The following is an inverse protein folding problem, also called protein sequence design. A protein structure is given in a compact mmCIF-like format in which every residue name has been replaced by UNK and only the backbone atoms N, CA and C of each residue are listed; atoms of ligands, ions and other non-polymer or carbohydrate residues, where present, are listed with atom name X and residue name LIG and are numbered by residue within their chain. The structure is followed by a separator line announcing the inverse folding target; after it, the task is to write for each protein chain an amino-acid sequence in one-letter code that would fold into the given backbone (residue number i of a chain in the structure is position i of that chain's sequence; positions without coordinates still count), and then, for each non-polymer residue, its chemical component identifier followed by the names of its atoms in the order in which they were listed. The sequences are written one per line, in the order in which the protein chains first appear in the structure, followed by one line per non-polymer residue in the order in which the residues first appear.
data_IF_151478955587
#
_entry.id   IF_151478955587
#
_cell.length_a   1.000
_cell.length_b   1.000
_cell.length_c   1.000
_cell.angle_alpha   90.00
_cell.angle_beta   90.00
_cell.angle_gamma   90.00
#
_symmetry.space_group_name_H-M   'P 1'
#
loop_
_entity.id
_entity.type
_entity.pdbx_description
1 polymer ?
#
# COMPACT_ATOMS: atom_id res chain seq x y z
N UNK A 1 14.06 -31.40 -12.68
CA UNK A 1 13.66 -30.43 -13.62
C UNK A 1 12.74 -28.63 -13.09
N UNK A 2 13.75 -27.98 -12.60
CA UNK A 2 13.21 -26.41 -11.83
C UNK A 2 12.18 -26.00 -12.77
N UNK A 3 11.32 -25.87 -12.75
CA UNK A 3 9.98 -24.92 -13.50
C UNK A 3 10.36 -23.36 -12.93
N UNK A 4 11.38 -22.54 -13.88
CA UNK A 4 11.27 -21.10 -13.76
C UNK A 4 10.01 -20.44 -14.46
N UNK A 5 8.85 -20.13 -13.20
CA UNK A 5 7.67 -19.57 -13.38
C UNK A 5 8.10 -18.19 -13.96
N UNK A 6 7.75 -17.87 -15.30
CA UNK A 6 7.73 -16.05 -15.80
C UNK A 6 6.93 -15.72 -14.64
N UNK A 7 7.31 -14.48 -14.05
CA UNK A 7 6.49 -13.61 -13.61
C UNK A 7 6.34 -12.62 -14.78
N UNK A 8 5.30 -12.48 -15.31
CA UNK A 8 5.04 -11.85 -16.25
C UNK A 8 3.73 -10.68 -15.34
N UNK A 9 4.04 -9.57 -15.53
CA UNK A 9 3.29 -8.53 -15.28
C UNK A 9 3.16 -7.95 -14.18
N UNK A 10 4.59 -6.82 -14.56
CA UNK A 10 4.75 -5.10 -13.66
C UNK A 10 4.01 -4.18 -14.65
N UNK A 11 2.98 -4.32 -15.08
CA UNK A 11 2.64 -2.96 -15.62
C UNK A 11 1.72 -2.52 -15.14
N UNK A 12 2.01 -1.67 -13.72
CA UNK A 12 1.67 -1.09 -12.67
C UNK A 12 2.48 -0.73 -11.76
N UNK A 13 3.46 0.56 -11.28
CA UNK A 13 3.70 1.16 -10.46
C UNK A 13 2.84 0.54 -9.07
N UNK A 14 3.48 0.37 -8.27
CA UNK A 14 2.61 0.14 -6.63
C UNK A 14 2.09 1.06 -6.36
N UNK A 15 0.81 0.28 -5.83
CA UNK A 15 0.02 1.88 -5.14
C UNK A 15 -0.19 1.81 -4.04
N UNK A 16 -0.10 2.88 -2.81
CA UNK A 16 0.05 2.52 -1.57
C UNK A 16 -1.37 4.14 -0.85
N UNK A 17 -1.36 3.47 0.43
CA UNK A 17 -2.06 4.12 1.24
C UNK A 17 -1.52 4.93 2.44
N UNK A 18 -1.41 5.69 3.19
CA UNK A 18 -1.02 6.68 4.58
C UNK A 18 -2.13 6.59 5.06
N UNK A 19 -2.48 5.98 6.15
CA UNK A 19 -3.31 6.69 7.11
C UNK A 19 -3.06 6.21 8.35
N UNK A 20 -3.66 7.34 9.13
CA UNK A 20 -3.57 6.94 10.54
C UNK A 20 -4.14 5.77 11.37
N UNK A 21 -4.86 5.25 10.89
CA UNK A 21 -6.23 4.36 11.45
C UNK A 21 -6.36 2.99 10.25
N UNK A 22 -6.54 1.81 10.92
CA UNK A 22 -7.13 0.93 9.71
C UNK A 22 -8.36 1.86 8.89
N UNK A 23 -7.95 1.56 7.55
CA UNK A 23 -9.43 2.73 7.26
C UNK A 23 -10.60 2.04 6.72
N UNK A 24 -11.79 2.29 6.62
CA UNK A 24 -12.99 1.25 6.43
C UNK A 24 -13.56 2.01 4.97
N UNK A 25 -12.78 3.01 4.54
CA UNK A 25 -13.39 4.04 3.29
C UNK A 25 -12.65 4.79 2.95
N UNK A 26 -12.19 4.83 1.77
CA UNK A 26 -11.06 5.07 0.89
C UNK A 26 -11.55 5.63 -0.51
N UNK A 27 -10.25 6.85 -0.57
CA UNK A 27 -10.66 7.47 -2.18
C UNK A 27 -9.76 7.21 -2.74
N UNK A 28 -9.77 7.11 -4.08
CA UNK A 28 -8.71 6.70 -5.09
C UNK A 28 -7.78 8.08 -4.96
N UNK A 29 -8.46 9.77 -5.25
CA UNK A 29 -7.41 10.77 -4.62
C UNK A 29 -5.84 10.22 -3.59
N UNK A 30 -6.73 9.17 -2.61
CA UNK A 30 -5.66 9.41 -1.45
C UNK A 30 -4.48 8.20 -1.52
N UNK A 31 -4.90 7.51 -2.69
CA UNK A 31 -3.09 6.71 -3.22
C UNK A 31 -2.47 7.63 -3.54
N UNK A 32 -1.47 6.78 -3.22
CA UNK A 32 0.04 7.25 -3.80
C UNK A 32 0.44 5.88 -4.59
N UNK A 33 1.23 6.83 -5.99
CA UNK A 33 1.96 5.64 -6.75
C UNK A 33 2.43 6.03 -7.13
N UNK A 34 4.05 5.81 -7.67
CA UNK A 34 5.25 5.89 -8.40
C UNK A 34 6.23 6.63 -7.19
N UNK A 35 6.42 6.14 -6.06
CA UNK A 35 7.01 6.64 -4.72
C UNK A 35 7.29 5.25 -4.02
N UNK A 36 8.95 5.32 -4.13
CA UNK A 36 9.25 4.25 -3.19
C UNK A 36 9.03 3.45 -1.86
N UNK A 37 8.51 2.82 -1.13
CA UNK A 37 7.65 2.18 -0.34
C UNK A 37 8.68 2.93 1.08
N UNK A 38 9.96 2.62 0.66
CA UNK A 38 10.90 3.49 1.73
C UNK A 38 10.90 4.96 2.16
N UNK A 39 10.28 5.56 1.12
CA UNK A 39 10.56 6.83 0.69
C UNK A 39 8.86 7.75 1.83
N UNK A 40 7.63 6.38 1.77
CA UNK A 40 6.76 6.41 2.49
C UNK A 40 6.91 6.41 3.76
N UNK A 41 8.08 5.31 4.48
CA UNK A 41 8.35 4.56 5.49
C UNK A 41 9.04 5.72 6.16
N UNK A 42 9.88 6.79 5.64
CA UNK A 42 11.04 7.43 6.03
C UNK A 42 10.10 8.94 6.44
N UNK A 43 9.07 8.74 5.69
CA UNK A 43 7.96 10.44 6.00
C UNK A 43 7.09 10.46 7.17
N UNK A 44 6.72 8.79 7.37
CA UNK A 44 5.42 8.92 8.29
C UNK A 44 5.63 9.18 9.40
N UNK A 45 4.50 10.08 9.36
CA UNK A 45 4.56 10.97 11.19
C UNK A 45 4.31 9.68 12.14
N UNK A 46 4.07 9.70 13.42
CA UNK A 46 3.75 8.94 14.46
C UNK A 46 2.05 9.19 14.36
N UNK A 47 1.57 7.59 14.71
CA UNK A 47 0.40 6.95 14.37
C UNK A 47 -0.16 6.61 13.00
N UNK A 48 0.54 6.98 12.38
CA UNK A 48 0.43 6.91 10.53
C UNK A 48 1.06 5.55 9.96
N UNK A 49 0.44 4.70 9.15
CA UNK A 49 0.46 3.38 8.56
C UNK A 49 0.79 3.39 6.88
N UNK A 50 1.56 2.75 7.01
CA UNK A 50 1.68 2.60 4.98
C UNK A 50 0.82 1.35 4.78
N UNK A 51 0.01 1.09 3.63
CA UNK A 51 -1.25 -0.15 3.23
C UNK A 51 -0.56 -0.24 1.79
N UNK A 52 -0.41 -1.46 1.33
CA UNK A 52 -0.58 -1.63 -0.12
C UNK A 52 -2.14 -1.75 -0.62
N UNK A 53 -2.14 -1.38 -1.64
CA UNK A 53 -3.75 -1.07 -2.10
C UNK A 53 -3.78 -2.08 -3.41
N UNK A 54 -4.50 -3.31 -2.84
CA UNK A 54 -4.66 -4.39 -3.80
C UNK A 54 -6.12 -3.93 -4.76
N UNK A 55 -6.30 -3.73 -5.51
CA UNK A 55 -7.87 -3.99 -6.60
C UNK A 55 -7.55 -4.53 -6.79
N UNK A 56 -9.55 -4.72 -5.97
CA UNK A 56 -10.02 -6.46 -5.75
C UNK A 56 -11.03 -6.02 -7.33
N UNK A 57 -11.06 -7.14 -7.80
CA UNK A 57 -12.22 -7.58 -8.77
C UNK A 57 -13.47 -7.45 -8.77
N UNK A 58 -14.04 -7.22 -7.32
CA UNK A 58 -15.45 -6.50 -6.93
C UNK A 58 -15.22 -4.81 -6.74
N UNK A 59 -16.07 -4.57 -7.87
CA UNK A 59 -16.37 -2.95 -8.01
C UNK A 59 -16.35 -2.25 -6.40
N UNK A 60 -15.78 -0.82 -5.94
CA UNK A 60 -16.21 -0.42 -5.09
C UNK A 60 -15.30 -1.15 -3.28
N UNK A 61 -14.65 -2.29 -4.06
CA UNK A 61 -13.93 -2.72 -2.39
C UNK A 61 -12.54 -2.76 -3.05
N UNK A 62 -11.72 -2.58 -2.37
CA UNK A 62 -10.24 -2.43 -2.41
C UNK A 62 -9.77 -3.40 -1.05
N UNK A 63 -8.67 -4.34 -1.57
CA UNK A 63 -8.09 -4.98 -0.29
C UNK A 63 -6.59 -3.97 0.22
N UNK A 64 -6.23 -3.87 1.48
CA UNK A 64 -5.22 -3.10 1.83
C UNK A 64 -4.45 -4.26 3.07
N UNK A 65 -3.45 -4.43 2.52
CA UNK A 65 -2.42 -5.00 3.60
C UNK A 65 -1.36 -4.18 4.01
N UNK A 66 -1.46 -3.92 5.38
CA UNK A 66 -0.52 -3.04 6.31
C UNK A 66 0.91 -3.45 6.08
N UNK A 67 1.82 -2.44 5.97
CA UNK A 67 3.09 -3.16 5.62
C UNK A 67 4.27 -2.16 6.80
N UNK A 68 3.65 -1.04 7.19
CA UNK A 68 4.82 -0.44 8.24
C UNK A 68 3.74 0.46 8.82
N UNK A 69 4.32 0.70 9.86
CA UNK A 69 3.62 1.54 10.82
C UNK A 69 4.94 2.85 11.92
N UNK A 70 4.68 3.67 12.18
CA UNK A 70 5.34 4.42 13.44
C UNK A 70 4.43 4.23 14.36
N UNK A 71 4.68 3.91 15.54
CA UNK A 71 3.65 4.14 16.81
C UNK A 71 4.43 5.47 17.50
N UNK A 72 3.17 6.10 18.53
CA UNK A 72 3.38 7.31 18.78
C UNK A 72 4.72 7.30 19.84
N UNK A 73 5.42 6.23 20.02
CA UNK A 73 6.17 6.11 21.23
C UNK A 73 7.03 7.30 21.37
N UNK A 74 7.19 7.93 21.81
CA UNK A 74 8.51 9.30 22.79
C UNK A 74 7.59 9.14 24.35
#
# INVERSE_FOLDING_TARGET
MTNTHAIVGIEGMPVFLVAENDPRLVSEDEFVSGVPLADLIDRLQPGEHVYLVDYTSVPGQTRLTRLASRSDRD
#
